data_IF_952097599309
#
_entry.id   IF_952097599309
#
_cell.length_a   1.000
_cell.length_b   1.000
_cell.length_c   1.000
_cell.angle_alpha   90.00
_cell.angle_beta   90.00
_cell.angle_gamma   90.00
#
_symmetry.space_group_name_H-M   'P 1'
#
loop_
_entity.id
_entity.type
_entity.pdbx_description
1 polymer ?
#
# COMPACT_ATOMS: atom_id res chain seq x y z
N UNK A 1 31.26 34.81 20.28
CA UNK A 1 30.24 34.33 21.59
C UNK A 1 28.68 33.83 21.56
N UNK A 2 27.87 33.35 20.49
CA UNK A 2 26.66 33.23 20.55
C UNK A 2 26.64 31.79 20.35
N UNK A 3 27.30 31.40 19.32
CA UNK A 3 27.46 29.68 19.33
C UNK A 3 28.10 28.74 20.66
N UNK A 4 28.89 29.25 21.38
CA UNK A 4 29.07 28.76 22.57
C UNK A 4 27.92 28.79 23.46
N UNK A 5 27.54 29.50 23.73
CA UNK A 5 26.22 29.68 24.66
C UNK A 5 24.88 28.58 24.02
N UNK A 6 24.76 28.39 22.67
CA UNK A 6 23.76 27.34 22.00
C UNK A 6 24.31 26.02 22.04
N UNK A 7 25.54 25.77 21.95
CA UNK A 7 25.86 24.60 22.29
C UNK A 7 25.88 23.90 23.41
N UNK A 8 26.41 24.93 24.81
CA UNK A 8 25.84 24.64 26.03
C UNK A 8 24.52 24.60 25.97
N UNK A 9 23.65 25.16 25.81
CA UNK A 9 22.70 25.01 25.96
C UNK A 9 21.35 23.48 25.58
N UNK A 10 22.19 23.55 24.16
CA UNK A 10 21.99 22.07 24.12
C UNK A 10 22.24 20.95 24.33
N UNK A 11 23.50 21.29 24.69
CA UNK A 11 24.37 19.78 25.54
C UNK A 11 23.19 19.31 26.65
N UNK A 12 22.55 20.30 27.24
CA UNK A 12 21.94 20.02 28.34
C UNK A 12 20.61 20.21 28.38
N UNK A 13 19.92 19.59 27.10
CA UNK A 13 18.76 19.66 26.58
C UNK A 13 18.84 17.91 26.36
N UNK A 14 17.53 17.20 26.31
CA UNK A 14 17.33 15.71 26.04
C UNK A 14 17.55 15.70 24.44
N UNK A 15 17.98 14.44 24.41
CA UNK A 15 17.91 13.90 22.62
C UNK A 15 16.75 14.18 22.20
N UNK A 16 16.85 14.78 21.21
CA UNK A 16 15.32 14.77 20.58
C UNK A 16 15.21 13.48 19.50
N UNK A 17 16.31 12.85 19.32
CA UNK A 17 16.14 11.29 18.76
C UNK A 17 15.50 10.60 19.66
N UNK A 18 14.97 9.72 18.34
CA UNK A 18 14.44 8.66 19.56
C UNK A 18 15.25 6.70 19.11
N UNK A 19 15.33 5.88 20.37
CA UNK A 19 16.13 4.82 20.27
C UNK A 19 15.41 3.77 19.46
N UNK A 20 15.53 3.99 17.76
CA UNK A 20 15.10 2.67 17.14
C UNK A 20 16.38 1.44 17.37
N UNK A 21 15.52 0.69 16.96
CA UNK A 21 14.05 0.26 16.56
C UNK A 21 13.68 -0.44 18.25
N UNK A 22 14.12 -0.02 19.73
CA UNK A 22 13.48 -0.36 21.26
C UNK A 22 12.09 0.52 21.17
N UNK A 23 12.07 1.79 20.49
CA UNK A 23 11.30 2.70 20.99
C UNK A 23 10.06 3.08 19.55
N UNK A 24 9.32 2.02 19.21
CA UNK A 24 8.26 2.36 18.25
C UNK A 24 7.98 3.83 17.88
N UNK A 25 8.03 4.26 16.35
CA UNK A 25 6.90 5.48 16.51
C UNK A 25 5.70 5.04 15.62
N UNK A 26 4.36 5.24 16.48
CA UNK A 26 3.18 5.44 15.93
C UNK A 26 3.07 5.94 14.30
N UNK A 27 2.67 5.62 13.49
CA UNK A 27 2.85 5.96 12.09
C UNK A 27 1.34 7.47 12.34
N UNK A 28 1.81 8.31 11.05
CA UNK A 28 0.82 9.43 11.31
C UNK A 28 -0.24 9.02 10.93
N UNK A 29 -1.50 10.38 11.04
CA UNK A 29 -2.73 9.83 10.67
C UNK A 29 -3.14 9.64 9.29
N UNK A 30 -2.12 9.91 8.33
CA UNK A 30 -1.94 9.88 6.80
C UNK A 30 -1.17 9.11 6.21
N UNK A 31 -0.18 8.63 7.02
CA UNK A 31 0.99 7.48 7.04
C UNK A 31 0.61 6.50 6.20
N UNK A 32 1.05 6.46 4.38
CA UNK A 32 0.73 5.51 3.80
C UNK A 32 1.64 4.37 3.88
N UNK A 33 1.76 3.51 4.22
CA UNK A 33 2.45 2.33 4.50
C UNK A 33 2.34 0.99 3.57
N UNK A 34 1.70 0.04 3.75
CA UNK A 34 1.60 -1.43 2.85
C UNK A 34 0.53 -1.38 2.29
N UNK A 35 0.65 -2.07 0.96
CA UNK A 35 -0.99 -2.33 0.07
C UNK A 35 -0.96 -3.60 1.30
N UNK A 36 -2.76 -3.51 1.93
CA UNK A 36 -3.41 -4.69 2.03
C UNK A 36 -4.42 -5.13 0.57
N UNK A 37 -4.61 -6.48 0.62
CA UNK A 37 -5.43 -6.51 -0.58
C UNK A 37 -6.80 -7.69 0.20
N UNK A 38 -7.56 -7.53 0.38
CA UNK A 38 -8.69 -8.80 0.90
C UNK A 38 -8.96 -9.96 -0.61
N UNK A 39 -8.69 -10.47 -0.91
CA UNK A 39 -8.62 -11.40 -2.35
C UNK A 39 -10.26 -11.98 -2.05
N UNK A 40 -10.58 -11.90 -1.46
CA UNK A 40 -12.00 -12.66 -0.91
C UNK A 40 -13.31 -12.03 -1.52
N UNK A 41 -12.93 -10.94 -1.98
CA UNK A 41 -14.08 -9.79 -2.26
C UNK A 41 -13.86 -9.56 -3.81
N UNK A 42 -12.48 -9.62 -4.41
CA UNK A 42 -11.43 -9.54 -5.47
C UNK A 42 -12.27 -10.21 -6.91
N UNK A 43 -13.05 -9.44 -7.74
CA UNK A 43 -13.85 -10.13 -8.88
C UNK A 43 -12.78 -10.15 -10.29
N UNK A 44 -11.41 -10.01 -9.70
CA UNK A 44 -10.45 -9.85 -10.72
C UNK A 44 -10.85 -8.61 -12.15
N UNK A 45 -11.18 -7.54 -11.93
CA UNK A 45 -11.68 -6.58 -12.43
C UNK A 45 -10.94 -5.69 -13.86
N UNK A 46 -9.63 -6.52 -13.50
CA UNK A 46 -7.95 -5.34 -13.79
C UNK A 46 -8.40 -4.02 -13.93
N UNK A 47 -8.84 -3.23 -12.56
CA UNK A 47 -9.18 -1.93 -12.70
C UNK A 47 -7.66 -1.47 -12.03
N UNK A 48 -7.35 -2.21 -10.86
CA UNK A 48 -6.06 -1.71 -10.35
C UNK A 48 -4.94 -1.77 -11.31
N UNK A 49 -4.64 -3.01 -12.16
CA UNK A 49 -3.56 -3.26 -13.20
C UNK A 49 -3.82 -2.07 -13.86
N UNK A 50 -4.91 -1.52 -14.88
CA UNK A 50 -5.02 -0.28 -15.43
C UNK A 50 -4.07 0.94 -15.08
N UNK A 51 -4.63 1.05 -13.60
CA UNK A 51 -4.30 2.57 -13.07
C UNK A 51 -3.29 2.63 -12.06
N UNK A 52 -2.50 1.46 -11.74
CA UNK A 52 -1.38 1.37 -11.19
C UNK A 52 -0.19 1.99 -12.55
N UNK A 53 0.55 3.27 -11.64
CA UNK A 53 1.68 3.76 -12.40
C UNK A 53 2.49 3.40 -12.66
N UNK A 54 2.63 1.84 -11.94
CA UNK A 54 4.11 1.63 -11.40
C UNK A 54 4.71 -0.31 -12.22
N UNK A 55 2.96 -0.34 -12.65
CA UNK A 55 3.27 -1.69 -13.10
C UNK A 55 3.30 -2.77 -12.40
N UNK A 56 2.93 -2.99 -10.93
CA UNK A 56 2.99 -3.47 -9.99
C UNK A 56 1.92 -4.54 -9.92
N UNK A 57 1.04 -4.55 -10.71
CA UNK A 57 0.01 -5.88 -10.76
C UNK A 57 0.02 -6.77 -12.41
N UNK A 58 0.15 -8.11 -12.18
CA UNK A 58 -0.48 -8.89 -13.43
C UNK A 58 -1.84 -9.94 -13.00
N UNK A 59 -2.86 -9.66 -13.85
CA UNK A 59 -3.77 -9.91 -13.64
C UNK A 59 -4.44 -10.85 -15.11
N UNK A 60 -4.42 -12.49 -14.88
CA UNK A 60 -4.82 -13.42 -16.07
C UNK A 60 -6.08 -14.04 -15.54
N UNK A 61 -7.01 -12.76 -15.85
CA UNK A 61 -8.49 -13.59 -15.56
C UNK A 61 -8.54 -14.97 -15.99
N UNK A 62 -8.08 -15.79 -17.60
CA UNK A 62 -8.15 -16.85 -18.06
C UNK A 62 -7.93 -18.12 -17.02
N UNK A 63 -6.82 -17.75 -16.50
CA UNK A 63 -6.10 -18.73 -15.97
C UNK A 63 -6.09 -18.06 -14.28
N UNK A 64 -7.13 -17.59 -13.75
CA UNK A 64 -6.95 -17.38 -12.30
C UNK A 64 -6.27 -16.63 -11.96
N UNK A 65 -5.24 -16.01 -12.25
CA UNK A 65 -4.07 -16.07 -11.68
C UNK A 65 -3.86 -14.23 -11.66
N UNK A 66 -3.71 -13.70 -10.13
CA UNK A 66 -3.74 -12.78 -9.57
C UNK A 66 -1.84 -12.51 -9.26
N UNK A 67 -1.21 -11.61 -9.35
CA UNK A 67 0.33 -10.97 -9.02
C UNK A 67 0.55 -9.81 -9.04
N UNK A 68 0.92 -9.74 -7.37
CA UNK A 68 1.38 -8.40 -7.52
C UNK A 68 2.21 -8.15 -6.64
N UNK A 69 3.46 -7.52 -7.25
CA UNK A 69 4.83 -7.36 -6.91
C UNK A 69 4.93 -5.86 -6.15
N UNK A 70 5.80 -6.38 -5.03
CA UNK A 70 5.40 -5.15 -3.35
C UNK A 70 6.26 -4.11 -3.72
N UNK A 71 7.66 -4.72 -4.24
CA UNK A 71 8.79 -3.49 -4.62
C UNK A 71 8.66 -3.00 -5.75
N UNK A 72 7.61 -3.42 -6.65
CA UNK A 72 7.28 -2.07 -7.71
C UNK A 72 6.29 -0.93 -7.01
N UNK A 73 5.95 -1.28 -5.96
CA UNK A 73 4.56 -0.50 -5.45
C UNK A 73 5.06 0.89 -4.69
N UNK A 74 4.56 1.92 -6.03
CA UNK A 74 5.04 3.12 -4.80
C UNK A 74 3.50 3.85 -4.06
N UNK A 75 2.94 2.94 -3.51
CA UNK A 75 1.98 3.06 -2.53
C UNK A 75 1.36 4.67 -2.83
N UNK A 76 0.70 5.07 -4.62
CA UNK A 76 0.00 6.04 -4.47
C UNK A 76 -1.09 6.27 -4.19
N UNK A 77 -1.55 4.77 -3.74
CA UNK A 77 -3.24 4.83 -3.39
C UNK A 77 -4.38 4.55 -4.70
N UNK A 78 -3.73 4.97 -5.91
CA UNK A 78 -4.67 4.88 -7.34
C UNK A 78 -5.27 3.34 -7.71
N UNK A 79 -5.04 2.37 -7.07
CA UNK A 79 -5.87 0.87 -7.21
C UNK A 79 -6.82 0.91 -6.21
N UNK A 80 -6.73 2.02 -5.22
CA UNK A 80 -7.52 1.51 -4.11
C UNK A 80 -9.13 2.66 -4.39
N UNK A 81 -8.53 4.12 -4.64
CA UNK A 81 -9.74 4.61 -5.49
C UNK A 81 -10.40 3.84 -6.50
N UNK A 82 -9.64 3.36 -7.66
CA UNK A 82 -9.95 2.53 -9.00
C UNK A 82 -10.89 1.42 -8.27
N UNK A 83 -11.03 0.71 -7.64
CA UNK A 83 -11.16 -0.35 -6.77
C UNK A 83 -13.25 -0.58 -7.06
N UNK A 84 -13.66 -1.03 -7.80
CA UNK A 84 -14.85 -0.76 -6.98
C UNK A 84 -15.81 -1.77 -6.36
N UNK A 85 -15.24 -2.88 -5.77
CA UNK A 85 -15.21 -3.45 -4.64
C UNK A 85 -14.30 -3.30 -3.39
N UNK A 86 -13.81 -2.13 -3.35
CA UNK A 86 -12.98 -1.24 -2.38
C UNK A 86 -12.39 -2.67 -1.51
N UNK A 87 -11.98 -3.66 -2.16
CA UNK A 87 -10.98 -5.06 -1.88
C UNK A 87 -9.50 -4.58 -1.78
N UNK A 88 -9.49 -3.34 -1.58
CA UNK A 88 -7.80 -2.99 -1.40
C UNK A 88 -7.61 -1.42 -0.34
N UNK A 89 -6.78 -1.77 -0.01
CA UNK A 89 -7.06 -0.76 1.42
C UNK A 89 -5.13 -0.54 1.36
N UNK A 90 -4.38 0.94 1.83
CA UNK A 90 -3.22 1.41 2.20
C UNK A 90 -3.35 1.69 4.08
N UNK A 91 -2.50 -0.09 4.65
CA UNK A 91 -2.17 0.35 5.81
C UNK A 91 -0.95 1.12 6.42
N UNK A 92 -1.07 1.58 7.14
CA UNK A 92 -0.33 2.72 7.78
C UNK A 92 0.84 2.08 8.42
N UNK A 93 1.17 0.53 8.50
CA UNK A 93 2.30 0.01 8.81
C UNK A 93 3.00 0.13 7.18
N UNK A 94 4.49 -0.09 7.81
CA UNK A 94 5.31 -0.30 6.61
C UNK A 94 6.02 -1.62 6.14
N UNK A 95 6.04 -1.66 5.54
CA UNK A 95 6.55 -3.20 4.83
C UNK A 95 8.11 -3.18 5.64
N UNK A 96 8.15 -4.54 6.07
CA UNK A 96 9.26 -4.77 7.11
C UNK A 96 10.15 -5.11 6.55
N UNK A 97 11.35 -5.40 6.75
CA UNK A 97 12.76 -5.44 5.91
C UNK A 97 12.61 -7.18 5.54
N UNK A 98 12.95 -7.67 5.04
CA UNK A 98 13.00 -8.99 4.32
C UNK A 98 14.46 -9.38 3.80
N UNK A 99 15.08 -10.69 3.94
CA UNK A 99 16.19 -10.72 3.10
C UNK A 99 15.31 -11.42 1.70
N UNK A 100 14.46 -11.83 1.27
CA UNK A 100 14.29 -12.06 -0.09
C UNK A 100 13.29 -11.41 -0.99
N UNK A 101 13.24 -10.93 -1.93
CA UNK A 101 11.97 -10.11 -3.08
C UNK A 101 11.13 -11.62 -2.97
N UNK A 102 10.41 -11.44 -2.76
CA UNK A 102 8.85 -12.03 -3.12
C UNK A 102 7.52 -11.34 -3.36
N UNK A 103 6.99 -11.58 -4.76
CA UNK A 103 5.81 -11.30 -5.57
C UNK A 103 4.87 -12.17 -4.91
N UNK A 104 3.40 -11.31 -4.29
CA UNK A 104 2.56 -12.44 -3.93
C UNK A 104 1.68 -12.58 -4.84
N UNK A 105 1.18 -13.91 -4.87
CA UNK A 105 0.65 -14.25 -6.40
C UNK A 105 -0.87 -15.68 -5.60
N UNK A 106 -2.00 -15.32 -6.06
CA UNK A 106 -3.14 -15.56 -5.64
C UNK A 106 -3.73 -16.30 -6.75
N UNK A 107 -4.04 -18.33 -6.89
CA UNK A 107 -4.94 -18.11 -7.26
C UNK A 107 -6.54 -18.38 -7.17
N UNK A 108 -7.22 -17.52 -7.93
CA UNK A 108 -8.73 -17.29 -7.81
C UNK A 108 -9.24 -18.03 -8.70
N UNK A 109 -10.25 -18.63 -8.31
CA UNK A 109 -11.25 -19.14 -9.09
C UNK A 109 -12.18 -17.91 -10.16
N UNK A 110 -12.58 -17.88 -11.16
CA UNK A 110 -12.95 -16.59 -11.88
C UNK A 110 -14.31 -16.36 -11.75
N UNK A 111 -14.97 -15.31 -10.54
CA UNK A 111 -16.06 -15.20 -10.30
C UNK A 111 -17.24 -15.12 -12.09
N UNK A 112 -18.18 -16.28 -11.95
CA UNK A 112 -19.10 -16.01 -13.22
C UNK A 112 -19.47 -14.60 -13.40
N UNK A 113 -18.91 -14.17 -14.91
CA UNK A 113 -19.68 -13.11 -15.59
C UNK A 113 -20.80 -12.42 -14.97
N UNK A 114 -20.60 -11.44 -13.91
CA UNK A 114 -21.61 -10.86 -13.50
C UNK A 114 -22.17 -9.58 -14.41
N UNK A 115 -23.15 -9.84 -15.10
CA UNK A 115 -23.53 -8.83 -15.89
C UNK A 115 -23.23 -7.47 -15.26
N UNK A 116 -22.74 -6.12 -15.90
CA UNK A 116 -22.41 -5.18 -15.35
C UNK A 116 -24.01 -4.47 -15.40
N UNK A 117 -24.22 -4.14 -14.22
CA UNK A 117 -26.08 -3.05 -14.43
C UNK A 117 -25.66 -1.81 -15.26
N UNK A 118 -26.29 -1.84 -16.10
CA UNK A 118 -26.26 -0.39 -17.49
C UNK A 118 -26.73 0.73 -16.22
N UNK A 119 -26.42 2.45 -16.55
CA UNK A 119 -25.97 3.21 -16.83
C UNK A 119 -26.78 3.35 -14.56
N UNK A 120 -26.39 4.12 -14.48
CA UNK A 120 -26.64 4.54 -13.38
C UNK A 120 -26.19 6.10 -13.42
N UNK A 121 -27.12 6.73 -14.13
CA UNK A 121 -26.70 8.39 -14.38
C UNK A 121 -26.81 9.32 -13.07
N UNK A 122 -26.09 9.89 -13.14
CA UNK A 122 -25.62 11.30 -12.03
C UNK A 122 -26.71 11.75 -12.00
N UNK A 123 -26.99 12.52 -11.04
CA UNK A 123 -27.55 13.86 -10.97
C UNK A 123 -26.72 15.17 -10.95
#
# INVERSE_FOLDING_TARGET
MQMLATVLNNLFKRPVTREYPYRYREPFRSSKGRLVLDMRECIMCTACEKRCPAGAFEIKRKEGLFKFDPYSCVVCGACVEACPKKCLDVDSDWRKPVGEMRTEIWHIEPPAKVKSPAGAETP
#
